data_IF_167156383315
#
_entry.id   IF_167156383315
#
_cell.length_a   1.000
_cell.length_b   1.000
_cell.length_c   1.000
_cell.angle_alpha   90.00
_cell.angle_beta   90.00
_cell.angle_gamma   90.00
#
_symmetry.space_group_name_H-M   'P 1'
#
loop_
_entity.id
_entity.type
_entity.pdbx_description
1 polymer ?
#
# COMPACT_ATOMS: atom_id res chain seq x y z
N UNK A 1 0.24 18.88 14.10
CA UNK A 1 -0.46 17.31 13.63
C UNK A 1 0.27 17.14 12.26
N UNK A 2 0.91 15.72 12.00
CA UNK A 2 1.03 15.13 10.69
C UNK A 2 0.46 14.02 10.43
N UNK A 3 0.46 13.87 9.22
CA UNK A 3 0.34 12.62 8.14
C UNK A 3 1.26 11.21 8.69
N UNK A 4 0.34 10.10 8.98
CA UNK A 4 1.36 8.94 9.18
C UNK A 4 0.57 7.62 8.50
N UNK A 5 1.17 6.62 7.93
CA UNK A 5 0.77 5.37 7.26
C UNK A 5 1.67 4.41 7.29
N UNK A 6 1.49 3.14 7.54
CA UNK A 6 2.01 1.82 7.26
C UNK A 6 1.65 0.62 6.42
N UNK A 7 2.97 0.47 6.03
CA UNK A 7 2.72 -0.74 4.49
C UNK A 7 3.93 -1.81 4.48
N UNK A 8 3.54 -2.34 3.91
CA UNK A 8 4.62 -3.54 3.57
C UNK A 8 5.01 -3.07 1.79
N UNK A 9 6.37 -2.72 1.71
CA UNK A 9 6.88 -1.99 0.34
C UNK A 9 8.06 -3.44 -0.16
N UNK A 10 7.91 -3.85 -1.71
CA UNK A 10 8.46 -4.96 -2.54
C UNK A 10 9.79 -3.99 -2.47
N UNK A 11 10.66 -5.15 -2.86
CA UNK A 11 12.23 -5.07 -3.16
C UNK A 11 11.85 -4.16 -4.87
N UNK A 12 13.12 -3.61 -5.10
CA UNK A 12 13.43 -2.15 -5.78
C UNK A 12 12.95 -3.01 -7.44
N UNK A 13 13.19 -4.21 -7.42
CA UNK A 13 12.81 -4.73 -8.94
C UNK A 13 11.61 -5.40 -9.31
N UNK A 14 10.45 -5.44 -8.31
CA UNK A 14 8.71 -5.59 -8.49
C UNK A 14 8.27 -4.08 -8.47
N UNK A 15 9.16 -2.73 -7.82
CA UNK A 15 8.59 -1.82 -7.22
C UNK A 15 8.58 -0.89 -8.82
N UNK A 16 9.71 -1.13 -9.38
CA UNK A 16 10.06 -0.79 -11.01
C UNK A 16 8.83 -1.66 -11.89
N UNK A 17 8.60 -2.60 -12.04
CA UNK A 17 7.83 -2.98 -12.59
C UNK A 17 6.16 -2.84 -12.24
N UNK A 18 5.74 -2.60 -10.94
CA UNK A 18 4.82 -2.03 -10.81
C UNK A 18 4.59 -0.25 -11.01
N UNK A 19 5.82 0.33 -10.85
CA UNK A 19 5.89 1.33 -11.84
C UNK A 19 5.57 1.69 -13.45
N UNK A 20 5.74 0.89 -13.72
CA UNK A 20 5.81 0.76 -15.54
C UNK A 20 4.36 0.58 -15.95
N UNK A 21 3.32 0.08 -14.94
CA UNK A 21 1.58 0.26 -14.99
C UNK A 21 1.43 1.63 -14.34
N UNK A 22 1.85 2.22 -13.53
CA UNK A 22 1.75 3.43 -13.23
C UNK A 22 2.11 4.62 -14.40
N UNK A 23 2.85 4.43 -14.75
CA UNK A 23 3.79 5.44 -16.13
C UNK A 23 2.74 5.37 -16.76
N UNK A 24 2.46 3.84 -17.44
CA UNK A 24 1.20 3.50 -18.49
C UNK A 24 0.29 4.56 -18.35
N UNK A 25 -0.58 4.41 -16.98
CA UNK A 25 -1.88 5.07 -16.64
C UNK A 25 -1.62 6.72 -16.43
N UNK A 26 -0.78 7.19 -15.64
CA UNK A 26 0.05 8.70 -16.71
C UNK A 26 0.24 9.19 -17.61
N UNK A 27 0.48 8.55 -18.84
CA UNK A 27 0.61 9.12 -20.18
C UNK A 27 -0.77 8.60 -20.65
N UNK A 28 -1.58 7.64 -20.95
CA UNK A 28 -2.78 7.13 -21.45
C UNK A 28 -3.87 7.48 -20.86
N UNK A 29 -3.99 7.16 -19.57
CA UNK A 29 -5.21 8.07 -18.80
C UNK A 29 -5.09 8.96 -17.47
N UNK A 30 -3.79 10.03 -18.14
CA UNK A 30 -4.05 10.96 -17.22
C UNK A 30 -4.44 11.06 -15.58
N UNK A 31 -3.46 9.56 -14.84
CA UNK A 31 -3.78 9.31 -13.82
C UNK A 31 -2.38 9.13 -13.04
N UNK A 32 -1.49 10.08 -12.89
CA UNK A 32 -0.27 10.57 -12.59
C UNK A 32 0.70 10.60 -10.65
N UNK A 33 -1.15 10.49 -10.11
CA UNK A 33 -0.38 10.63 -8.71
C UNK A 33 -0.20 9.06 -8.45
N UNK A 34 -0.26 8.22 -8.76
CA UNK A 34 -0.04 6.96 -8.59
C UNK A 34 1.78 6.72 -9.04
N UNK A 35 1.84 7.65 -10.34
CA UNK A 35 3.40 7.19 -10.93
C UNK A 35 4.03 7.90 -10.30
N UNK A 36 3.85 9.44 -9.52
CA UNK A 36 4.78 10.18 -8.33
C UNK A 36 4.71 9.28 -6.83
N UNK A 37 4.09 8.40 -6.52
CA UNK A 37 4.22 7.73 -5.36
C UNK A 37 4.98 6.44 -5.83
N UNK A 38 5.35 5.88 -4.17
CA UNK A 38 6.14 4.37 -4.49
C UNK A 38 5.35 3.52 -4.37
N UNK A 39 4.90 2.33 -4.61
CA UNK A 39 4.48 0.78 -4.87
C UNK A 39 4.55 0.31 -3.46
N UNK A 40 3.30 0.24 -2.68
CA UNK A 40 3.63 -0.50 -1.63
C UNK A 40 2.10 -1.04 -1.48
N UNK A 41 1.80 -2.12 -0.61
CA UNK A 41 0.68 -2.84 0.20
C UNK A 41 0.22 -2.04 1.48
N UNK A 42 -0.87 -1.06 1.25
CA UNK A 42 -0.69 -0.42 2.79
C UNK A 42 -1.08 -1.34 3.88
N UNK A 43 -0.62 -1.30 5.35
CA UNK A 43 -1.64 -1.99 6.24
C UNK A 43 -2.18 -0.98 6.97
N UNK A 44 -1.46 -0.18 7.48
CA UNK A 44 -2.48 1.42 8.23
C UNK A 44 -2.47 2.32 7.14
N UNK A 45 -3.75 3.17 7.15
CA UNK A 45 -4.28 3.78 6.69
C UNK A 45 -3.56 5.27 6.94
N UNK A 46 -3.58 6.05 6.26
CA UNK A 46 -3.26 7.25 6.78
C UNK A 46 -3.81 7.82 8.02
N UNK A 47 -3.28 8.58 8.86
CA UNK A 47 -4.12 9.03 10.08
C UNK A 47 -3.16 9.94 10.55
N UNK A 48 -4.13 10.69 11.33
CA UNK A 48 -3.47 11.81 11.99
C UNK A 48 -2.46 11.98 12.99
N UNK A 49 -1.15 12.09 13.57
CA UNK A 49 -0.92 12.27 14.63
C UNK A 49 -0.09 13.41 15.18
N UNK A 50 0.21 13.85 16.51
CA UNK A 50 0.40 14.73 16.93
C UNK A 50 2.04 14.50 16.63
N UNK A 51 2.24 15.55 16.16
CA UNK A 51 3.85 15.99 16.08
C UNK A 51 5.19 16.08 16.98
N UNK A 52 4.53 16.83 17.60
CA UNK A 52 5.30 16.22 19.48
C UNK A 52 5.27 15.26 20.31
N UNK A 53 4.94 14.64 19.91
CA UNK A 53 4.84 12.83 20.23
C UNK A 53 5.65 12.38 19.77
N UNK A 54 5.83 12.32 18.42
CA UNK A 54 6.46 11.77 17.22
C UNK A 54 7.47 10.67 17.47
N UNK A 55 8.36 10.74 18.38
CA UNK A 55 8.88 9.93 19.48
C UNK A 55 8.05 8.55 20.34
N UNK A 56 7.47 9.15 20.32
CA UNK A 56 6.17 8.13 21.31
C UNK A 56 5.69 7.11 20.46
N UNK A 57 5.27 7.28 18.90
CA UNK A 57 4.58 6.86 17.71
C UNK A 57 5.75 5.97 17.76
N UNK A 58 7.33 6.61 17.24
CA UNK A 58 8.41 5.67 16.63
C UNK A 58 8.29 4.64 18.04
N UNK A 59 8.74 4.85 19.08
CA UNK A 59 8.73 3.97 19.86
C UNK A 59 8.10 3.04 19.92
N UNK A 60 6.70 3.03 20.06
CA UNK A 60 5.34 2.09 19.87
C UNK A 60 5.63 1.41 18.67
N UNK A 61 5.83 1.99 17.62
CA UNK A 61 5.73 1.03 16.54
C UNK A 61 7.36 0.36 16.73
N UNK A 62 8.54 0.83 16.99
CA UNK A 62 9.76 -0.14 16.96
C UNK A 62 9.78 -1.07 18.05
N UNK A 63 8.97 -1.42 19.31
CA UNK A 63 8.98 -2.08 20.35
C UNK A 63 7.53 -3.24 19.91
N UNK A 64 7.29 -2.81 19.19
CA UNK A 64 5.58 -3.81 18.69
C UNK A 64 6.60 -5.52 18.41
N UNK A 65 5.66 -6.18 19.57
CA UNK A 65 6.04 -7.58 19.70
C UNK A 65 5.46 -8.56 18.63
N UNK A 66 5.95 -8.53 17.25
CA UNK A 66 5.09 -9.09 16.28
C UNK A 66 5.36 -10.56 16.25
N UNK A 67 4.07 -11.43 16.02
CA UNK A 67 4.30 -13.04 16.17
C UNK A 67 4.47 -13.47 14.89
N UNK A 68 3.76 -12.67 13.68
CA UNK A 68 4.11 -12.77 12.14
C UNK A 68 5.37 -13.46 11.75
N UNK A 69 5.73 -14.24 11.64
CA UNK A 69 7.06 -14.20 10.78
C UNK A 69 7.16 -13.80 9.26
N UNK A 70 8.37 -13.70 8.90
CA UNK A 70 8.45 -13.60 7.29
C UNK A 70 7.80 -14.01 6.44
N UNK A 71 7.20 -13.93 5.23
CA UNK A 71 6.34 -14.54 4.49
C UNK A 71 6.46 -14.06 3.37
N UNK A 72 6.18 -14.83 2.17
CA UNK A 72 5.90 -14.09 0.52
C UNK A 72 4.70 -13.85 0.15
N UNK A 73 4.44 -12.54 -0.38
CA UNK A 73 3.05 -12.36 -0.80
C UNK A 73 3.20 -12.66 -2.32
N UNK A 74 2.36 -13.43 -3.19
CA UNK A 74 2.28 -13.14 -4.11
C UNK A 74 1.05 -12.35 -4.76
N UNK A 75 1.61 -12.47 -6.28
CA UNK A 75 0.72 -11.11 -6.64
C UNK A 75 0.36 -11.90 -8.30
N UNK A 76 -0.84 -11.89 -8.24
CA UNK A 76 -1.33 -12.04 -9.73
C UNK A 76 -2.68 -11.28 -10.14
N UNK A 77 -2.22 -10.78 -11.54
CA UNK A 77 -3.47 -9.84 -12.44
C UNK A 77 -3.63 -8.35 -11.82
N UNK A 78 -4.56 -7.92 -12.40
CA UNK A 78 -4.95 -6.87 -11.67
C UNK A 78 -6.76 -6.91 -11.06
N UNK A 79 -6.81 -6.50 -10.15
CA UNK A 79 -8.20 -5.50 -9.86
C UNK A 79 -8.43 -4.19 -10.33
N UNK A 80 -9.79 -4.11 -9.42
CA UNK A 80 -10.36 -2.62 -9.67
C UNK A 80 -11.08 -2.49 -8.44
N UNK A 81 -11.41 -1.53 -8.07
CA UNK A 81 -12.53 -0.70 -6.95
C UNK A 81 -13.31 0.28 -7.74
N UNK A 82 -14.68 -0.36 -8.94
CA UNK A 82 -15.09 0.72 -9.68
C UNK A 82 -15.81 1.88 -8.92
N UNK A 83 -15.29 2.48 -8.03
CA UNK A 83 -16.10 3.59 -7.29
C UNK A 83 -16.53 4.74 -8.37
N UNK A 84 -17.58 5.19 -8.20
CA UNK A 84 -17.65 6.52 -9.68
C UNK A 84 -16.67 7.50 -9.28
N UNK A 85 -16.48 8.21 -7.93
CA UNK A 85 -15.76 9.08 -7.67
C UNK A 85 -14.04 8.80 -7.28
N UNK A 86 -13.72 7.60 -7.20
CA UNK A 86 -12.46 7.24 -6.63
C UNK A 86 -12.37 6.01 -7.30
N UNK A 87 -12.25 5.74 -8.84
CA UNK A 87 -11.68 4.11 -8.94
C UNK A 87 -10.09 4.13 -9.04
N UNK A 88 -10.13 2.87 -8.53
CA UNK A 88 -8.93 2.01 -8.13
C UNK A 88 -8.80 0.84 -9.02
N UNK A 89 -7.30 0.87 -9.50
CA UNK A 89 -6.64 0.12 -10.49
C UNK A 89 -5.47 -0.62 -9.40
N UNK A 90 -5.29 -1.86 -9.31
CA UNK A 90 -4.37 -2.72 -8.71
C UNK A 90 -4.00 -3.76 -9.17
N UNK A 91 -2.88 -4.48 -8.78
CA UNK A 91 -2.40 -5.98 -8.87
C UNK A 91 -2.63 -6.47 -7.45
N UNK A 92 -3.27 -7.58 -7.60
CA UNK A 92 -4.04 -8.41 -6.44
C UNK A 92 -3.07 -9.07 -5.56
N UNK A 93 -2.96 -8.93 -4.33
CA UNK A 93 -2.29 -10.11 -3.31
C UNK A 93 -3.20 -11.21 -3.39
N UNK A 94 -2.81 -12.55 -3.71
CA UNK A 94 -3.44 -14.05 -3.49
C UNK A 94 -3.87 -14.07 -2.09
N UNK A 95 -2.65 -14.34 -1.20
CA UNK A 95 -2.09 -14.94 -0.38
C UNK A 95 -2.50 -13.77 0.90
N UNK A 96 -3.91 -13.39 0.96
CA UNK A 96 -4.43 -12.20 2.11
C UNK A 96 -4.07 -12.52 3.25
N UNK A 97 -4.32 -13.75 3.37
CA UNK A 97 -4.39 -14.44 4.96
C UNK A 97 -3.57 -13.86 6.00
N UNK A 98 -2.20 -13.86 5.71
CA UNK A 98 -0.84 -13.50 6.61
C UNK A 98 -1.20 -11.69 6.31
N UNK A 99 -1.13 -11.43 5.34
CA UNK A 99 -1.38 -9.91 5.59
C UNK A 99 -2.39 -9.09 6.48
N UNK A 100 -3.70 -10.18 5.94
CA UNK A 100 -4.49 -9.63 7.60
C UNK A 100 -4.42 -10.16 8.70
N UNK A 101 -3.15 -11.27 9.03
CA UNK A 101 -2.91 -11.58 10.26
C UNK A 101 -1.68 -10.60 10.97
N UNK A 102 -1.12 -10.15 9.78
CA UNK A 102 0.27 -9.28 10.59
C UNK A 102 -0.81 -7.44 10.63
N UNK A 103 -1.94 -7.52 9.91
CA UNK A 103 -2.44 -6.56 10.16
C UNK A 103 -3.67 -6.67 11.10
N UNK A 104 -3.80 -7.56 11.24
CA UNK A 104 -4.35 -7.58 13.45
C UNK A 104 -3.23 -7.45 14.31
N UNK A 105 -2.57 -7.55 14.21
CA UNK A 105 -1.33 -7.41 15.17
C UNK A 105 -1.21 -6.19 14.85
N UNK A 106 -1.00 -5.45 14.20
CA UNK A 106 -0.32 -4.13 14.07
C UNK A 106 -1.02 -3.02 14.92
N UNK A 107 -2.78 -3.16 14.52
CA UNK A 107 -3.51 -2.26 14.41
C UNK A 107 -4.03 -1.40 16.41
N UNK A 108 -3.84 -2.81 16.51
CA UNK A 108 -4.37 -2.60 18.54
C UNK A 108 -2.90 -1.76 18.97
N UNK A 109 -2.00 -2.09 18.34
CA UNK A 109 -0.92 -1.93 18.97
C UNK A 109 -0.21 -0.43 18.39
N UNK A 110 -0.58 0.56 17.43
CA UNK A 110 -0.78 1.67 17.30
C UNK A 110 -2.05 2.33 17.59
N UNK A 111 -2.76 2.23 18.72
CA UNK A 111 -3.72 2.53 18.75
C UNK A 111 -5.05 2.58 18.03
N UNK A 112 -5.12 1.87 17.04
CA UNK A 112 -6.13 1.58 15.87
C UNK A 112 -7.47 0.27 16.17
N UNK A 113 -8.05 0.46 16.71
CA UNK A 113 -9.29 -0.02 16.89
C UNK A 113 -10.38 -0.03 15.77
N UNK A 114 -9.79 -1.32 14.77
CA UNK A 114 -10.74 -1.67 14.13
C UNK A 114 -11.16 -2.76 13.34
N UNK A 115 -12.18 -3.16 13.68
CA UNK A 115 -12.50 -4.96 13.28
C UNK A 115 -13.34 -5.06 11.28
N UNK A 116 -12.65 -3.74 10.71
CA UNK A 116 -12.48 -4.03 9.28
C UNK A 116 -11.37 -5.19 8.67
N UNK A 117 -11.95 -5.74 7.70
CA UNK A 117 -10.99 -6.53 7.41
C UNK A 117 -9.90 -6.04 6.28
N UNK A 118 -8.90 -5.89 6.29
CA UNK A 118 -7.69 -5.74 5.47
C UNK A 118 -8.25 -6.20 3.71
N UNK A 119 -8.22 -4.62 2.86
CA UNK A 119 -8.45 -5.45 1.71
C UNK A 119 -7.26 -5.00 0.82
N UNK A 120 -5.82 -5.57 0.61
CA UNK A 120 -4.62 -5.15 0.29
C UNK A 120 -4.94 -5.09 -1.15
N UNK A 121 -3.54 -4.10 -1.44
CA UNK A 121 -4.45 -3.84 -2.97
C UNK A 121 -2.21 -3.29 -3.68
N UNK A 122 -1.77 -3.79 -4.62
CA UNK A 122 -0.75 -2.70 -4.52
C UNK A 122 -1.35 -2.03 -6.08
N UNK A 123 -1.22 -0.85 -5.72
CA UNK A 123 -2.20 0.66 -6.51
C UNK A 123 -1.12 0.69 -7.86
N UNK A 124 -1.66 0.55 -8.87
CA UNK A 124 -1.16 1.71 -9.92
C UNK A 124 -2.02 2.40 -10.24
N UNK A 125 -2.84 3.04 -10.25
CA UNK A 125 -3.87 3.92 -10.60
C UNK A 125 -4.93 4.50 -9.22
N UNK A 126 -4.96 5.86 -9.13
CA UNK A 126 -6.12 6.29 -7.67
C UNK A 126 -6.14 7.77 -8.25
N UNK A 127 -6.87 8.04 -7.43
CA UNK A 127 -7.47 9.69 -7.06
C UNK A 127 -7.61 10.40 -8.49
N UNK A 128 -6.63 10.50 -9.02
CA UNK A 128 -6.77 11.33 -10.35
C UNK A 128 -7.22 10.57 -11.76
N UNK A 129 -7.67 9.32 -11.02
CA UNK A 129 -7.76 8.71 -12.52
C UNK A 129 -9.57 8.63 -12.51
N UNK A 130 -10.55 9.34 -13.60
CA UNK A 130 -11.65 9.83 -14.12
C UNK A 130 -12.26 7.97 -13.96
N UNK A 131 -13.45 8.21 -13.83
CA UNK A 131 -14.52 6.96 -14.01
C UNK A 131 -14.36 6.92 -15.43
N UNK A 132 -14.46 8.00 -16.24
CA UNK A 132 -14.11 7.75 -18.06
C UNK A 132 -13.23 7.13 -18.19
N UNK A 133 -12.00 7.22 -17.73
CA UNK A 133 -10.80 7.10 -18.36
C UNK A 133 -10.62 5.42 -17.32
N UNK A 134 -10.66 5.25 -16.42
CA UNK A 134 -10.69 3.92 -15.33
C UNK A 134 -11.97 3.42 -16.44
N UNK A 135 -13.08 3.13 -16.90
CA UNK A 135 -14.21 1.97 -17.93
C UNK A 135 -12.82 1.86 -18.91
N UNK A 136 -12.12 2.62 -19.86
CA UNK A 136 -11.25 2.48 -20.73
C UNK A 136 -10.00 1.81 -20.54
N UNK A 137 -9.18 1.96 -19.47
CA UNK A 137 -8.42 1.56 -18.81
C UNK A 137 -8.69 -0.24 -18.60
N UNK A 138 -10.14 -0.39 -18.09
CA UNK A 138 -10.09 -1.65 -17.47
C UNK A 138 -10.79 -2.38 -18.07
N UNK A 139 -11.37 -2.03 -19.21
CA UNK A 139 -11.10 -3.19 -20.93
C UNK A 139 -10.33 -3.47 -21.26
N UNK A 140 -9.08 -3.33 -20.82
CA UNK A 140 -7.79 -3.70 -21.34
C UNK A 140 -7.32 -4.51 -20.30
N UNK A 141 -7.37 -4.00 -18.83
CA UNK A 141 -6.26 -3.97 -17.74
C UNK A 141 -7.25 -5.75 -17.06
N UNK A 142 -8.69 -5.82 -17.42
CA UNK A 142 -9.12 -6.91 -16.53
C UNK A 142 -8.71 -7.98 -17.13
N UNK A 143 -8.03 -8.12 -18.67
CA UNK A 143 -7.55 -9.45 -18.92
C UNK A 143 -5.89 -9.63 -19.12
N UNK A 144 -5.25 -8.55 -18.88
CA UNK A 144 -3.79 -7.92 -18.94
C UNK A 144 -3.33 -9.17 -17.66
N UNK A 145 -2.49 -10.15 -18.03
CA UNK A 145 -1.53 -10.85 -17.09
C UNK A 145 -0.60 -10.47 -16.31
N UNK A 146 -0.33 -10.73 -14.91
CA UNK A 146 0.64 -10.43 -14.19
C UNK A 146 1.11 -11.38 -12.95
N UNK A 147 2.64 -11.74 -12.86
CA UNK A 147 2.72 -12.47 -11.82
C UNK A 147 3.53 -12.33 -11.23
N UNK A 148 4.18 -12.12 -10.14
CA UNK A 148 5.41 -11.67 -9.42
C UNK A 148 5.01 -12.11 -8.04
N UNK A 149 6.20 -12.40 -7.12
CA UNK A 149 6.50 -12.20 -5.91
C UNK A 149 7.07 -11.59 -4.84
N UNK A 150 6.70 -11.31 -3.52
CA UNK A 150 8.23 -10.21 -2.95
C UNK A 150 7.88 -10.72 -1.41
N UNK A 151 9.53 -10.55 -0.23
CA UNK A 151 8.84 -11.51 0.33
C UNK A 151 8.83 -10.10 1.87
N UNK A 152 7.53 -10.21 2.29
CA UNK A 152 7.55 -9.31 3.28
C UNK A 152 7.96 -9.72 4.87
N UNK A 153 9.21 -9.08 4.92
CA UNK A 153 10.20 -9.50 6.50
C UNK A 153 9.85 -8.34 6.82
N UNK A 154 9.32 -7.15 6.57
CA UNK A 154 9.76 -5.72 7.50
C UNK A 154 8.22 -5.15 7.31
N UNK A 155 7.73 -3.87 8.51
CA UNK A 155 7.05 -3.41 7.72
C UNK A 155 7.32 -1.85 8.16
N UNK A 156 7.10 -0.54 7.71
CA UNK A 156 7.59 0.45 6.84
C UNK A 156 6.54 1.57 7.61
N UNK A 157 6.84 2.20 8.36
CA UNK A 157 6.27 3.36 8.86
C UNK A 157 6.59 4.99 7.94
N UNK A 158 5.82 5.62 7.62
CA UNK A 158 6.00 6.96 6.59
C UNK A 158 5.07 7.84 7.40
N UNK A 159 5.96 9.04 7.23
CA UNK A 159 5.10 10.52 7.37
C UNK A 159 5.43 11.09 6.15
N UNK A 160 4.24 12.29 6.21
CA UNK A 160 4.07 13.21 5.11
C UNK A 160 4.89 14.13 5.49
N UNK A 161 5.85 14.68 5.08
CA UNK A 161 6.45 15.82 4.91
C UNK A 161 6.81 16.34 3.56
N UNK A 162 6.81 17.55 3.51
CA UNK A 162 7.04 18.06 2.04
C UNK A 162 6.60 17.97 0.74
N UNK A 163 4.89 17.55 1.17
CA UNK A 163 4.14 17.11 -0.17
C UNK A 163 4.73 15.38 -0.59
N UNK A 164 5.71 14.62 0.24
CA UNK A 164 6.22 13.68 -0.16
C UNK A 164 5.69 12.55 1.28
N UNK A 165 5.86 11.31 0.94
CA UNK A 165 5.91 10.05 1.64
C UNK A 165 7.85 9.70 2.46
N UNK A 166 8.03 9.95 3.40
CA UNK A 166 8.89 9.76 3.91
C UNK A 166 9.49 8.93 4.41
N UNK A 167 10.13 7.94 4.27
CA UNK A 167 10.60 6.85 5.46
C UNK A 167 10.97 7.05 6.26
N UNK A 168 10.07 7.08 7.72
CA UNK A 168 10.52 6.90 8.94
C UNK A 168 10.87 5.89 9.79
N UNK A 169 10.52 4.74 9.83
CA UNK A 169 10.76 3.59 10.82
C UNK A 169 10.40 2.27 10.08
N UNK A 170 11.64 1.78 10.43
CA UNK A 170 11.20 0.20 9.74
C UNK A 170 11.09 -1.03 11.29
N UNK A 171 10.51 -1.84 10.88
CA UNK A 171 9.99 -2.67 12.17
C UNK A 171 10.39 -3.97 11.29
N UNK A 172 11.35 -5.36 11.57
CA UNK A 172 11.31 -6.38 10.80
C UNK A 172 10.70 -7.62 11.76
N UNK A 173 10.22 -8.18 10.71
CA UNK A 173 9.48 -9.29 11.43
C UNK A 173 10.97 -10.53 11.92
N UNK A 174 10.62 -11.35 12.60
CA UNK A 174 11.44 -12.24 13.12
C UNK A 174 11.10 -13.60 13.06
#
# INVERSE_FOLDING_TARGET
MSLYFAAAVPHKELRQKARNYSRDFANRFNSVKSFKNFPHITLIKPFSFDESKEDVLVGNFSEMNLKTTPFNVNLKDFGCFPNKNNPVIFIKPENKEELQKLFDEIQPKMNFHSYAKLNPHLTVAYRDLTFENFQKAWEEYQSKTFEDSFLVDKICLFKHYNGKWNLLKIKNLE
#
